data_IF_032436406000
#
_entry.id   IF_032436406000
#
_cell.length_a   1.000
_cell.length_b   1.000
_cell.length_c   1.000
_cell.angle_alpha   90.00
_cell.angle_beta   90.00
_cell.angle_gamma   90.00
#
_symmetry.space_group_name_H-M   'P 1'
#
loop_
_entity.id
_entity.type
_entity.pdbx_description
1 polymer ?
#
# COMPACT_ATOMS: atom_id res chain seq x y z
N UNK A 1 9.24 8.92 -8.70
CA UNK A 1 9.99 9.61 -7.34
C UNK A 1 9.11 8.53 -6.06
N UNK A 2 9.57 8.11 -5.50
CA UNK A 2 9.41 7.31 -4.23
C UNK A 2 8.72 8.24 -3.63
N UNK A 3 7.06 7.67 -3.21
CA UNK A 3 6.12 8.54 -2.02
C UNK A 3 6.96 7.79 -1.01
N UNK A 4 8.09 8.04 -0.14
CA UNK A 4 8.03 7.92 1.13
C UNK A 4 6.65 7.19 2.03
N UNK A 5 6.04 8.76 2.30
CA UNK A 5 4.97 8.65 3.03
C UNK A 5 3.70 7.48 3.03
N UNK A 6 3.40 7.14 1.49
CA UNK A 6 2.82 6.61 1.12
C UNK A 6 3.03 5.21 1.51
N UNK A 7 4.63 4.43 1.18
CA UNK A 7 5.64 3.51 1.64
C UNK A 7 5.51 3.51 3.45
N UNK A 8 5.18 4.25 3.96
CA UNK A 8 5.35 4.27 5.95
C UNK A 8 3.99 3.87 6.19
N UNK A 9 3.13 4.48 5.51
CA UNK A 9 1.28 4.55 5.76
C UNK A 9 1.06 2.75 5.19
N UNK A 10 1.16 2.33 3.70
CA UNK A 10 0.90 1.21 3.41
C UNK A 10 1.30 0.14 4.57
N UNK A 11 2.84 0.27 4.53
CA UNK A 11 3.25 -0.46 5.41
C UNK A 11 3.03 -0.72 7.06
N UNK A 12 2.23 0.45 7.52
CA UNK A 12 1.69 0.22 9.03
C UNK A 12 0.22 -0.55 9.00
N UNK A 13 -0.37 0.05 7.83
CA UNK A 13 -1.49 -0.54 7.85
C UNK A 13 -1.59 -2.01 7.80
N UNK A 14 -0.36 -2.42 6.99
CA UNK A 14 0.04 -4.02 6.70
C UNK A 14 0.31 -4.68 8.04
N UNK A 15 1.38 -4.28 8.91
CA UNK A 15 1.48 -4.51 9.56
C UNK A 15 0.04 -4.76 11.04
N UNK A 16 -0.66 -3.82 10.80
CA UNK A 16 -2.07 -3.76 11.96
C UNK A 16 -3.09 -4.94 11.43
N UNK A 17 -2.87 -5.63 10.07
CA UNK A 17 -3.56 -6.66 9.62
C UNK A 17 -2.70 -8.04 9.99
N UNK A 18 -1.56 -8.10 10.94
CA UNK A 18 -0.67 -8.98 11.04
C UNK A 18 0.34 -9.41 9.98
N UNK A 19 0.57 -8.35 9.01
CA UNK A 19 1.53 -9.21 7.75
C UNK A 19 2.63 -9.49 8.40
N UNK A 20 3.75 -10.26 7.98
CA UNK A 20 4.98 -10.76 8.30
C UNK A 20 5.64 -9.33 7.79
N UNK A 21 6.70 -9.51 9.01
CA UNK A 21 7.58 -8.12 8.80
C UNK A 21 8.96 -8.84 7.90
N UNK A 22 8.93 -9.50 7.49
CA UNK A 22 9.73 -10.40 6.92
C UNK A 22 9.42 -9.35 5.21
N UNK A 23 10.23 -8.81 4.76
CA UNK A 23 10.23 -8.12 3.61
C UNK A 23 9.72 -9.35 2.54
N UNK A 24 9.79 -10.43 2.33
CA UNK A 24 9.85 -11.31 0.58
C UNK A 24 8.15 -11.85 1.08
N UNK A 25 8.00 -12.50 2.37
CA UNK A 25 6.44 -12.80 2.83
C UNK A 25 5.92 -11.36 2.51
N UNK A 26 5.88 -10.46 3.02
CA UNK A 26 5.25 -8.77 2.98
C UNK A 26 4.67 -9.01 1.91
N UNK A 27 5.99 -8.66 0.67
CA UNK A 27 5.40 -8.76 -0.79
C UNK A 27 4.39 -9.95 -1.43
N UNK A 28 4.66 -10.75 -0.56
CA UNK A 28 4.07 -11.98 -1.38
C UNK A 28 2.48 -12.31 -0.54
N UNK A 29 2.30 -11.99 0.21
CA UNK A 29 1.23 -11.68 1.17
C UNK A 29 0.25 -10.52 0.33
N UNK A 30 1.25 -9.69 0.23
CA UNK A 30 0.47 -8.66 -0.72
C UNK A 30 -0.21 -8.14 -1.64
N UNK A 31 0.91 -9.26 -2.68
CA UNK A 31 0.58 -9.38 -3.82
C UNK A 31 -0.68 -10.39 -4.28
N UNK A 32 -0.69 -11.18 -2.87
CA UNK A 32 -2.01 -12.51 -3.02
C UNK A 32 -3.07 -11.02 -2.69
N UNK A 33 -3.17 -10.32 -1.67
CA UNK A 33 -4.19 -9.91 -1.23
C UNK A 33 -5.16 -8.63 -2.09
N UNK A 34 -4.16 -8.05 -2.81
CA UNK A 34 -4.72 -6.86 -4.00
C UNK A 34 -4.44 -7.43 -5.71
N UNK A 35 -4.04 -8.64 -5.44
CA UNK A 35 -4.10 -9.63 -6.74
C UNK A 35 -3.48 -9.16 -7.90
N UNK A 36 -1.77 -8.66 -7.77
CA UNK A 36 -0.88 -8.28 -8.55
C UNK A 36 0.26 -9.44 -8.59
N UNK A 37 0.95 -8.63 -9.40
CA UNK A 37 2.17 -9.57 -9.34
C UNK A 37 3.36 -9.24 -8.68
N UNK A 38 4.18 -10.11 -7.43
CA UNK A 38 5.17 -9.61 -6.78
C UNK A 38 5.87 -8.72 -7.40
N UNK A 39 6.65 -8.43 -8.48
CA UNK A 39 7.44 -7.09 -8.72
C UNK A 39 6.59 -5.98 -8.63
N UNK A 40 5.10 -5.74 -9.03
CA UNK A 40 4.48 -4.66 -8.66
C UNK A 40 4.32 -4.61 -7.52
N UNK A 41 3.80 -5.40 -6.98
CA UNK A 41 3.97 -5.40 -5.35
C UNK A 41 5.06 -4.93 -4.51
N UNK A 42 6.51 -5.86 -4.58
CA UNK A 42 7.75 -4.89 -3.94
C UNK A 42 7.58 -3.56 -4.66
N UNK A 43 7.74 -2.83 -5.41
CA UNK A 43 7.61 -1.65 -5.81
C UNK A 43 6.76 -0.71 -5.43
N UNK A 44 5.54 -0.92 -5.32
CA UNK A 44 4.51 -0.40 -4.63
C UNK A 44 4.37 -0.30 -2.63
N UNK A 45 5.10 -1.14 -2.15
CA UNK A 45 5.80 -1.50 -0.60
C UNK A 45 6.96 -0.54 -0.49
N UNK A 46 7.42 -0.36 -1.26
CA UNK A 46 8.83 1.03 -1.78
C UNK A 46 8.29 2.31 -2.35
N UNK A 47 7.06 2.41 -2.18
CA UNK A 47 6.31 3.61 -2.70
C UNK A 47 6.42 3.84 -3.67
N UNK A 48 6.75 3.20 -4.98
CA UNK A 48 6.41 3.36 -6.33
C UNK A 48 5.42 3.10 -6.49
N UNK A 49 4.41 4.08 -6.33
CA UNK A 49 3.28 3.93 -7.18
C UNK A 49 2.88 5.35 -7.59
N UNK A 50 2.10 5.76 -9.12
CA UNK A 50 1.37 6.65 -9.36
C UNK A 50 0.13 7.01 -8.34
N UNK A 51 0.31 8.42 -8.22
CA UNK A 51 -1.26 9.01 -7.64
C UNK A 51 -1.95 9.00 -8.94
N UNK A 52 -3.37 8.70 -9.22
CA UNK A 52 -4.16 8.13 -10.58
C UNK A 52 -4.61 6.81 -10.79
N UNK A 53 -3.54 6.09 -10.48
CA UNK A 53 -3.81 4.57 -11.23
C UNK A 53 -4.86 4.22 -10.32
N UNK A 54 -5.74 2.94 -10.79
CA UNK A 54 -7.14 2.34 -10.32
C UNK A 54 -6.34 1.38 -9.27
N UNK A 55 -5.36 1.31 -9.26
CA UNK A 55 -4.72 0.53 -7.96
C UNK A 55 -4.49 0.94 -6.89
N UNK A 56 -4.44 2.18 -6.98
CA UNK A 56 -4.35 2.86 -5.28
C UNK A 56 -5.50 3.31 -5.17
N UNK A 57 -7.07 3.05 -5.49
CA UNK A 57 -8.24 2.70 -5.13
C UNK A 57 -8.61 1.55 -4.60
N UNK A 58 -7.99 0.38 -5.10
CA UNK A 58 -7.97 -0.81 -4.70
C UNK A 58 -7.20 -0.93 -3.59
N UNK A 59 -6.18 -0.35 -3.65
CA UNK A 59 -5.25 -0.83 -2.25
C UNK A 59 -5.96 -0.11 -0.95
N UNK A 60 -6.43 1.43 -1.30
CA UNK A 60 -6.81 2.04 -0.46
C UNK A 60 -8.38 1.22 -0.26
N UNK A 61 -9.15 0.76 -0.69
CA UNK A 61 -10.50 -0.28 -0.67
C UNK A 61 -10.03 -1.28 0.05
N UNK A 62 -9.49 -1.96 -0.31
CA UNK A 62 -9.00 -3.04 0.34
C UNK A 62 -8.25 -3.36 2.18
N UNK A 63 -7.80 -2.41 2.14
CA UNK A 63 -7.64 -1.43 3.45
C UNK A 63 -8.52 -0.79 4.06
N UNK A 64 -9.75 -0.33 3.51
CA UNK A 64 -10.33 -0.05 4.11
C UNK A 64 -10.07 1.34 4.62
N UNK A 65 -8.86 2.03 3.61
CA UNK A 65 -8.31 3.88 4.15
C UNK A 65 -8.61 5.00 3.12
N UNK A 66 -8.22 5.54 3.17
CA UNK A 66 -9.02 6.95 2.15
C UNK A 66 -7.48 7.25 1.46
N UNK A 67 -7.59 7.12 -0.21
CA UNK A 67 -6.36 7.01 -0.97
C UNK A 67 -5.70 8.29 -1.00
N UNK A 68 -5.99 9.56 -0.58
CA UNK A 68 -5.68 10.44 -0.61
C UNK A 68 -4.61 10.91 0.73
N UNK A 69 -5.09 10.16 2.04
CA UNK A 69 -4.43 9.64 3.01
C UNK A 69 -2.95 8.38 2.92
N UNK A 70 -3.69 7.52 2.02
CA UNK A 70 -2.54 6.90 1.66
C UNK A 70 -1.29 7.55 0.88
N UNK A 71 -1.88 8.37 0.35
CA UNK A 71 -0.67 9.31 -0.58
C UNK A 71 -0.04 10.16 0.32
N UNK A 72 -0.34 10.57 1.29
CA UNK A 72 0.36 11.81 2.37
C UNK A 72 -0.34 12.72 2.08
N UNK A 73 -1.49 13.03 1.02
CA UNK A 73 -2.13 14.56 0.28
C UNK A 73 -3.09 14.45 1.42
N UNK A 74 -3.87 13.90 2.52
CA UNK A 74 -5.20 14.06 3.74
C UNK A 74 -4.35 13.61 4.91
N UNK A 75 -4.82 14.10 5.83
CA UNK A 75 -4.93 13.79 7.13
C UNK A 75 -6.34 12.38 7.53
N UNK A 76 -6.58 12.36 7.05
CA UNK A 76 -8.55 11.81 7.28
C UNK A 76 -8.17 10.54 6.52
N UNK A 77 -8.12 9.91 7.55
CA UNK A 77 -8.07 8.16 6.96
C UNK A 77 -8.42 7.66 6.60
N UNK A 78 -10.06 7.72 7.52
CA UNK A 78 -11.31 7.29 6.41
C UNK A 78 -12.29 8.51 6.11
N UNK A 79 -12.73 8.24 5.18
CA UNK A 79 -13.44 8.80 4.11
C UNK A 79 -15.04 9.46 5.00
#
# INVERSE_FOLDING_TARGET
>A
MSNKQFSERLNKELDEIGVPQRADERVEVFAKLINIPRGKAEAILNGNIHSGTPLLQLIAEELEVNPEWLLGKSDKRHN
#
